data_IF_745661240061
#
_entry.id   IF_745661240061
#
_cell.length_a   1.000
_cell.length_b   1.000
_cell.length_c   1.000
_cell.angle_alpha   90.00
_cell.angle_beta   90.00
_cell.angle_gamma   90.00
#
_symmetry.space_group_name_H-M   'P 1'
#
loop_
_entity.id
_entity.type
_entity.pdbx_description
1 polymer ?
#
# COMPACT_ATOMS: atom_id res chain seq x y z
N UNK A 1 -31.50 3.52 2.54
CA UNK A 1 -30.46 4.46 2.16
C UNK A 1 -30.70 4.89 0.44
N UNK A 2 -29.83 4.62 -0.61
CA UNK A 2 -30.02 4.86 -1.71
C UNK A 2 -31.68 4.12 -2.27
N UNK A 3 -32.18 3.78 -2.21
CA UNK A 3 -33.51 3.21 -2.26
C UNK A 3 -34.70 4.35 -2.10
N UNK A 4 -34.11 5.04 -0.76
CA UNK A 4 -34.75 5.71 0.10
C UNK A 4 -34.86 7.15 -0.02
N UNK A 5 -33.58 7.84 -1.24
CA UNK A 5 -33.25 8.71 -1.09
C UNK A 5 -32.20 9.76 -0.01
N UNK A 6 -31.82 8.48 1.15
CA UNK A 6 -31.50 8.95 2.37
C UNK A 6 -30.00 9.31 1.71
N UNK A 7 -29.72 10.65 1.57
CA UNK A 7 -27.79 10.96 1.02
C UNK A 7 -27.64 10.77 2.41
N UNK A 8 -28.10 11.35 4.02
CA UNK A 8 -26.98 11.52 5.29
C UNK A 8 -26.74 10.30 5.54
N UNK A 9 -28.00 9.14 5.49
CA UNK A 9 -27.49 7.76 5.68
C UNK A 9 -26.29 7.07 5.04
N UNK A 10 -26.77 7.13 3.69
CA UNK A 10 -25.43 6.79 2.50
C UNK A 10 -24.60 7.52 2.96
N UNK A 11 -24.20 8.55 3.45
CA UNK A 11 -23.02 9.24 3.47
C UNK A 11 -22.55 8.56 4.89
N UNK A 12 -23.23 8.03 5.90
CA UNK A 12 -22.32 7.37 7.29
C UNK A 12 -21.94 6.32 6.85
N UNK A 13 -22.67 5.47 6.29
CA UNK A 13 -22.64 3.92 6.03
C UNK A 13 -20.85 3.50 5.09
N UNK A 14 -20.68 5.06 4.17
CA UNK A 14 -19.96 4.93 3.42
C UNK A 14 -18.90 5.58 3.92
N UNK A 15 -18.96 6.44 5.01
CA UNK A 15 -17.59 6.83 5.85
C UNK A 15 -17.32 5.89 6.97
N UNK A 16 -17.83 5.49 7.61
CA UNK A 16 -17.87 3.87 8.40
C UNK A 16 -16.94 3.12 8.15
N UNK A 17 -17.10 2.56 6.85
CA UNK A 17 -16.45 1.69 5.64
C UNK A 17 -15.02 2.03 5.59
N UNK A 18 -14.64 3.66 5.40
CA UNK A 18 -13.69 4.20 4.79
C UNK A 18 -12.92 4.35 5.78
N UNK A 19 -13.55 4.81 7.14
CA UNK A 19 -12.76 4.95 8.37
C UNK A 19 -12.04 3.85 9.01
N UNK A 20 -12.84 2.70 8.80
CA UNK A 20 -12.32 1.10 9.28
C UNK A 20 -11.06 0.99 9.33
N UNK A 21 -9.73 0.80 10.16
CA UNK A 21 -8.22 0.56 9.79
C UNK A 21 -8.38 -1.08 9.62
N UNK A 22 -8.16 -1.02 8.33
CA UNK A 22 -8.08 -2.67 7.69
C UNK A 22 -6.69 -2.97 7.18
N UNK A 23 -5.38 -2.09 7.79
CA UNK A 23 -4.33 -2.36 7.70
C UNK A 23 -3.50 -3.77 8.35
N UNK A 24 -4.46 -4.35 9.45
CA UNK A 24 -3.92 -5.73 9.85
C UNK A 24 -4.62 -6.84 9.27
N UNK A 25 -5.48 -6.69 8.42
CA UNK A 25 -6.19 -7.60 7.20
C UNK A 25 -5.45 -7.59 5.85
N UNK A 26 -4.65 -6.79 5.19
CA UNK A 26 -3.59 -6.61 4.44
C UNK A 26 -2.33 -7.22 5.21
N UNK A 27 -1.86 -6.93 6.42
CA UNK A 27 -1.12 -7.95 7.21
C UNK A 27 -1.39 -9.33 6.76
N UNK A 28 -2.23 -9.78 7.63
CA UNK A 28 -2.88 -11.23 7.17
C UNK A 28 -2.66 -11.61 5.80
N UNK A 29 -3.05 -10.98 5.05
CA UNK A 29 -3.37 -11.21 3.14
C UNK A 29 -1.69 -11.68 2.86
N UNK A 30 -0.91 -10.92 3.24
CA UNK A 30 0.60 -10.97 3.02
C UNK A 30 1.13 -12.38 3.52
N UNK A 31 0.97 -12.03 5.13
CA UNK A 31 1.52 -13.61 5.37
C UNK A 31 1.46 -14.57 4.63
N UNK A 32 -0.15 -14.77 4.49
CA UNK A 32 -0.89 -15.93 3.81
C UNK A 32 -0.12 -16.29 2.66
N UNK A 33 -0.04 -15.27 1.75
CA UNK A 33 0.81 -15.06 0.57
C UNK A 33 2.59 -15.29 0.75
N UNK A 34 2.90 -15.73 1.71
CA UNK A 34 4.38 -15.71 2.26
C UNK A 34 5.15 -14.30 2.13
N UNK A 35 4.57 -13.27 1.88
CA UNK A 35 5.05 -11.99 1.79
C UNK A 35 5.59 -11.37 3.05
N UNK A 36 6.22 -9.86 2.99
CA UNK A 36 6.76 -9.65 4.27
C UNK A 36 5.13 -8.61 4.72
N UNK A 37 5.39 -8.65 6.41
CA UNK A 37 4.80 -7.94 7.25
C UNK A 37 4.08 -6.69 6.84
N UNK A 38 5.51 -6.09 7.07
CA UNK A 38 5.94 -4.51 6.94
C UNK A 38 6.58 -4.18 5.67
N UNK A 39 6.37 -4.15 4.61
CA UNK A 39 7.54 -4.12 3.56
C UNK A 39 7.96 -3.13 3.67
N UNK A 40 7.74 -1.69 3.71
CA UNK A 40 8.57 -0.63 3.54
C UNK A 40 9.53 -0.86 4.45
N UNK A 41 9.62 -1.53 5.88
CA UNK A 41 10.25 -1.27 6.83
C UNK A 41 11.59 -2.33 6.37
N UNK A 42 11.15 -3.66 5.88
CA UNK A 42 11.83 -5.06 4.94
C UNK A 42 12.46 -4.17 4.15
N UNK A 43 11.92 -3.48 3.48
CA UNK A 43 12.47 -2.73 2.49
C UNK A 43 14.04 -1.97 2.40
N UNK A 44 13.54 -1.24 3.34
CA UNK A 44 14.96 -0.29 4.07
C UNK A 44 15.95 -1.01 4.89
N UNK A 45 15.47 -1.90 5.41
CA UNK A 45 16.54 -2.60 6.22
C UNK A 45 17.60 -3.45 5.43
N UNK A 46 17.07 -4.10 4.69
CA UNK A 46 17.44 -4.90 3.06
C UNK A 46 18.82 -3.95 2.47
N UNK A 47 18.15 -2.17 2.14
CA UNK A 47 18.99 -1.58 1.84
C UNK A 47 18.94 -1.61 0.44
N UNK A 48 17.88 -2.31 -0.25
CA UNK A 48 17.52 -2.39 -1.72
C UNK A 48 18.06 -1.49 -2.03
N UNK A 49 17.37 -0.11 -1.97
CA UNK A 49 17.72 0.88 -3.18
C UNK A 49 18.85 0.90 -3.00
N UNK A 50 20.13 1.02 -2.16
CA UNK A 50 21.59 1.10 -2.09
C UNK A 50 22.28 -0.11 -3.04
N UNK A 51 21.22 -1.13 -3.13
CA UNK A 51 21.67 -1.99 -3.99
C UNK A 51 21.64 -1.99 -5.43
N UNK A 52 20.56 -1.54 -5.27
CA UNK A 52 20.49 -1.30 -7.18
C UNK A 52 20.40 0.50 -7.26
N UNK A 53 21.14 0.79 -7.03
CA UNK A 53 21.79 2.42 -6.93
C UNK A 53 23.07 1.85 -7.61
N UNK A 54 23.98 0.95 -6.53
CA UNK A 54 25.09 0.17 -7.22
C UNK A 54 25.25 -0.69 -8.29
N UNK A 55 24.30 -1.12 -8.79
CA UNK A 55 23.87 -1.59 -10.04
C UNK A 55 23.68 -0.73 -11.37
N UNK A 56 23.19 -0.33 -10.90
CA UNK A 56 22.33 0.90 -12.26
C UNK A 56 23.27 2.11 -12.53
N UNK A 57 24.02 2.59 -11.24
CA UNK A 57 24.82 3.59 -10.91
C UNK A 57 24.21 5.09 -10.38
N UNK A 58 24.46 5.78 -10.16
CA UNK A 58 24.26 6.85 -9.42
C UNK A 58 23.23 7.86 -10.66
N UNK A 59 23.69 8.16 -11.19
CA UNK A 59 23.22 8.61 -12.62
C UNK A 59 22.76 7.99 -13.79
N UNK A 60 21.58 7.07 -13.72
CA UNK A 60 21.29 6.00 -14.48
C UNK A 60 20.36 7.18 -15.53
N UNK A 61 21.37 8.07 -16.56
CA UNK A 61 20.32 8.62 -17.53
C UNK A 61 19.92 7.94 -18.75
N UNK A 62 18.20 8.10 -18.38
CA UNK A 62 18.04 7.33 -19.64
C UNK A 62 17.99 7.84 -20.39
N UNK A 63 19.04 6.89 -21.64
CA UNK A 63 19.13 6.55 -22.93
C UNK A 63 18.05 6.58 -23.43
N UNK A 64 16.95 7.62 -23.57
CA UNK A 64 15.57 7.18 -24.29
C UNK A 64 15.49 7.36 -26.05
N UNK A 65 15.69 6.29 -26.46
CA UNK A 65 15.71 6.17 -27.95
C UNK A 65 14.03 5.88 -27.85
#
# INVERSE_FOLDING_TARGET
ARADNDATRAQEILQDAFRTDVRPLLREARLQSGAALEPLSLFRELEIRKQLIRERGKKTVATGL
#
